data_IF_030603793577
#
_entry.id   IF_030603793577
#
_cell.length_a   1.000
_cell.length_b   1.000
_cell.length_c   1.000
_cell.angle_alpha   90.00
_cell.angle_beta   90.00
_cell.angle_gamma   90.00
#
_symmetry.space_group_name_H-M   'P 1'
#
loop_
_entity.id
_entity.type
_entity.pdbx_description
1 polymer ?
#
# COMPACT_ATOMS: atom_id res chain seq x y z
N UNK A 1 73.45 -2.12 -58.85
CA UNK A 1 73.27 -1.54 -57.86
C UNK A 1 71.45 -1.02 -58.40
N UNK A 2 70.41 -1.55 -58.06
CA UNK A 2 69.67 -0.54 -57.59
C UNK A 2 68.47 -1.36 -57.18
N UNK A 3 67.91 -0.70 -55.88
CA UNK A 3 66.91 -1.44 -55.27
C UNK A 3 65.68 -0.19 -55.39
N UNK A 4 64.76 -0.11 -56.21
CA UNK A 4 63.84 1.05 -56.18
C UNK A 4 62.63 0.52 -55.42
N UNK A 5 62.36 1.64 -54.61
CA UNK A 5 61.61 1.84 -53.05
C UNK A 5 60.34 2.37 -53.47
N UNK A 6 59.25 1.17 -53.52
CA UNK A 6 58.15 1.57 -53.55
C UNK A 6 57.29 3.04 -53.02
N UNK A 7 56.69 3.64 -53.75
CA UNK A 7 55.89 4.41 -52.79
C UNK A 7 55.50 4.89 -51.67
N UNK A 8 55.32 5.39 -50.64
CA UNK A 8 54.83 5.32 -49.25
C UNK A 8 53.26 6.61 -49.12
N UNK A 9 52.58 5.43 -48.12
CA UNK A 9 51.91 6.45 -47.59
C UNK A 9 51.28 7.63 -47.63
N UNK A 10 49.48 7.45 -48.26
CA UNK A 10 48.54 8.21 -48.34
C UNK A 10 48.85 8.88 -46.95
N UNK A 11 49.15 10.34 -46.61
CA UNK A 11 48.98 10.96 -45.55
C UNK A 11 48.57 11.96 -46.34
N UNK A 12 47.03 12.79 -45.42
CA UNK A 12 46.51 14.12 -45.92
C UNK A 12 46.82 14.44 -47.06
N UNK A 13 45.46 14.10 -47.64
CA UNK A 13 44.83 15.33 -48.83
C UNK A 13 44.77 17.11 -48.22
N UNK A 14 45.84 17.44 -48.76
CA UNK A 14 45.78 18.92 -48.80
C UNK A 14 45.72 19.11 -50.20
N UNK A 15 44.50 19.27 -50.15
CA UNK A 15 43.76 19.42 -51.42
C UNK A 15 44.14 20.07 -52.81
N UNK A 16 45.46 20.53 -52.67
CA UNK A 16 45.84 21.49 -53.69
C UNK A 16 45.12 22.20 -54.54
N UNK A 17 44.17 22.81 -54.29
CA UNK A 17 43.15 23.49 -54.85
C UNK A 17 44.12 24.88 -55.78
N UNK A 18 44.80 25.45 -55.45
CA UNK A 18 45.54 26.50 -55.61
C UNK A 18 46.46 26.04 -57.08
N UNK A 19 46.46 24.70 -57.32
CA UNK A 19 47.15 24.20 -59.05
C UNK A 19 46.19 24.29 -59.72
N UNK A 20 44.99 24.28 -59.78
CA UNK A 20 44.05 24.35 -60.66
C UNK A 20 42.80 25.85 -61.33
N UNK A 21 42.82 25.31 -62.87
CA UNK A 21 42.31 26.24 -63.80
C UNK A 21 40.80 26.33 -63.10
N UNK A 22 40.17 28.05 -63.50
CA UNK A 22 39.19 28.20 -63.04
C UNK A 22 38.18 27.73 -64.04
N UNK A 23 38.33 26.60 -64.84
CA UNK A 23 37.38 26.03 -65.40
C UNK A 23 37.35 24.89 -64.59
N UNK A 24 38.54 23.79 -64.19
CA UNK A 24 38.80 22.76 -63.86
C UNK A 24 37.56 22.94 -62.61
N UNK A 25 38.08 23.90 -61.77
CA UNK A 25 37.28 24.39 -60.08
C UNK A 25 35.51 24.03 -60.36
N UNK A 26 35.51 24.94 -61.57
CA UNK A 26 33.75 24.99 -61.76
C UNK A 26 33.52 23.70 -62.29
N UNK A 27 33.97 22.64 -63.20
CA UNK A 27 33.62 21.42 -63.29
C UNK A 27 33.63 20.27 -62.04
N UNK A 28 35.00 20.60 -60.82
CA UNK A 28 34.72 20.13 -60.15
C UNK A 28 33.57 20.20 -58.76
N UNK A 29 33.20 21.77 -58.53
CA UNK A 29 32.31 22.20 -58.34
C UNK A 29 30.80 21.56 -58.72
N UNK A 30 30.68 21.16 -59.85
CA UNK A 30 29.33 20.79 -60.52
C UNK A 30 29.25 19.52 -60.17
N UNK A 31 30.31 18.56 -59.94
CA UNK A 31 30.35 17.24 -59.33
C UNK A 31 29.74 16.61 -57.94
N UNK A 32 28.76 16.69 -57.09
CA UNK A 32 28.38 16.41 -56.20
C UNK A 32 28.72 15.29 -55.58
N UNK A 33 29.17 14.27 -56.44
CA UNK A 33 29.81 12.84 -55.86
C UNK A 33 31.30 13.08 -54.90
N UNK A 34 31.87 14.23 -55.69
CA UNK A 34 33.04 14.83 -55.43
C UNK A 34 32.99 15.15 -54.29
N UNK A 35 32.23 16.47 -54.50
CA UNK A 35 31.71 17.25 -53.12
C UNK A 35 31.77 16.61 -51.66
N UNK A 36 30.67 15.40 -51.67
CA UNK A 36 30.63 14.59 -50.80
C UNK A 36 31.63 13.92 -50.32
N UNK A 37 32.44 13.34 -51.24
CA UNK A 37 33.68 12.41 -50.74
C UNK A 37 34.44 13.63 -50.09
N UNK A 38 34.69 14.61 -50.29
CA UNK A 38 35.48 15.51 -49.22
C UNK A 38 35.01 16.18 -47.97
N UNK A 39 33.34 16.10 -48.33
CA UNK A 39 32.67 16.54 -47.09
C UNK A 39 33.11 14.84 -46.00
N UNK A 40 32.82 13.71 -46.85
CA UNK A 40 33.12 12.38 -45.82
C UNK A 40 34.78 12.74 -45.45
N UNK A 41 35.45 13.09 -46.00
CA UNK A 41 36.63 13.42 -45.60
C UNK A 41 36.79 13.91 -44.84
N UNK A 42 36.42 15.18 -44.54
CA UNK A 42 36.51 16.25 -43.59
C UNK A 42 35.98 15.82 -42.00
N UNK A 43 37.68 16.37 -41.18
CA UNK A 43 37.79 15.79 -39.89
C UNK A 43 36.13 15.98 -39.06
N UNK A 44 35.73 17.46 -39.47
CA UNK A 44 34.23 18.04 -38.48
C UNK A 44 33.79 16.95 -38.84
N UNK A 45 33.09 16.38 -40.14
CA UNK A 45 32.24 15.15 -40.88
C UNK A 45 32.39 13.92 -39.71
N UNK A 46 33.60 13.63 -40.17
CA UNK A 46 34.38 12.23 -39.49
C UNK A 46 34.23 12.05 -37.70
N UNK A 47 34.56 13.35 -37.03
CA UNK A 47 34.02 13.84 -35.79
C UNK A 47 32.42 13.32 -34.95
N UNK A 48 31.58 13.73 -36.20
CA UNK A 48 30.32 13.70 -35.93
C UNK A 48 29.63 12.78 -36.14
N UNK A 49 30.47 12.00 -37.29
CA UNK A 49 29.88 10.30 -37.06
C UNK A 49 30.43 9.58 -36.13
N UNK A 50 31.66 9.79 -35.10
CA UNK A 50 32.04 8.87 -34.44
C UNK A 50 31.58 9.43 -33.10
N UNK A 51 31.04 10.56 -32.65
CA UNK A 51 30.00 11.43 -31.62
C UNK A 51 28.84 10.13 -31.65
N UNK A 52 28.26 10.52 -33.14
CA UNK A 52 26.94 9.80 -33.32
C UNK A 52 26.86 8.34 -33.09
N UNK A 53 27.86 7.57 -33.55
CA UNK A 53 28.06 6.05 -33.16
C UNK A 53 28.17 6.09 -31.86
N UNK A 54 29.19 6.77 -31.51
CA UNK A 54 29.39 6.56 -29.37
C UNK A 54 28.04 6.79 -28.75
N UNK A 55 27.22 8.02 -28.95
CA UNK A 55 25.97 7.94 -28.65
C UNK A 55 24.92 6.72 -28.86
N UNK A 56 25.22 5.79 -30.05
CA UNK A 56 23.89 4.88 -30.54
C UNK A 56 24.53 3.94 -29.41
N UNK A 57 25.82 3.84 -29.70
CA UNK A 57 26.16 2.65 -28.72
C UNK A 57 26.25 2.70 -27.26
N UNK A 58 25.89 3.82 -26.86
CA UNK A 58 25.75 3.65 -25.62
C UNK A 58 24.38 4.20 -25.48
N UNK A 59 23.38 4.69 -25.86
CA UNK A 59 21.79 4.26 -26.27
C UNK A 59 21.38 2.89 -26.06
N UNK A 60 21.92 2.17 -26.90
CA UNK A 60 21.80 0.77 -27.60
C UNK A 60 22.02 -0.12 -25.88
N UNK A 61 23.23 0.16 -25.68
CA UNK A 61 23.80 -0.47 -24.10
C UNK A 61 22.62 -0.13 -23.15
N UNK A 62 22.38 1.25 -23.31
CA UNK A 62 21.28 1.63 -21.92
C UNK A 62 20.13 0.62 -22.49
N UNK A 63 19.67 0.71 -23.40
CA UNK A 63 18.39 0.21 -23.35
C UNK A 63 18.22 -1.47 -23.52
N UNK A 64 19.49 -2.25 -23.70
CA UNK A 64 19.76 -3.43 -23.22
C UNK A 64 19.66 -3.71 -21.88
N UNK A 65 20.93 -2.57 -21.41
CA UNK A 65 20.44 -2.70 -19.55
C UNK A 65 18.92 -2.68 -18.66
N UNK A 66 18.17 -1.41 -19.63
CA UNK A 66 16.59 -1.64 -19.16
C UNK A 66 15.69 -2.51 -19.36
N UNK A 67 16.05 -3.15 -20.63
CA UNK A 67 15.13 -4.50 -20.85
C UNK A 67 15.50 -5.48 -19.95
N UNK A 68 16.85 -5.37 -19.66
CA UNK A 68 17.13 -6.78 -18.54
C UNK A 68 16.88 -6.99 -17.32
N UNK A 69 16.10 -5.30 -16.86
CA UNK A 69 15.47 -5.04 -15.47
C UNK A 69 14.07 -5.48 -15.58
N UNK A 70 13.66 -5.07 -16.65
CA UNK A 70 12.05 -5.62 -17.10
C UNK A 70 11.29 -6.61 -16.19
N UNK A 71 12.10 -8.07 -16.28
CA UNK A 71 11.48 -9.45 -15.70
C UNK A 71 11.90 -9.00 -14.51
N UNK A 72 12.99 -8.63 -13.39
CA UNK A 72 12.90 -8.13 -12.32
C UNK A 72 11.64 -7.50 -11.53
N UNK A 73 11.44 -6.44 -12.44
CA UNK A 73 10.80 -5.61 -12.34
C UNK A 73 8.95 -6.13 -11.88
N UNK A 74 8.88 -6.61 -12.88
CA UNK A 74 7.45 -7.43 -13.07
C UNK A 74 7.02 -8.68 -11.78
N UNK A 75 8.43 -9.01 -11.68
CA UNK A 75 8.58 -10.17 -10.57
C UNK A 75 8.11 -9.32 -9.36
N UNK A 76 8.66 -8.33 -9.12
CA UNK A 76 8.45 -7.32 -7.85
C UNK A 76 7.31 -6.95 -7.84
N UNK A 77 6.70 -6.74 -8.64
CA UNK A 77 5.08 -6.22 -8.79
C UNK A 77 4.42 -7.42 -8.80
N UNK A 78 4.54 -8.58 -9.44
CA UNK A 78 3.73 -9.88 -8.85
C UNK A 78 4.13 -10.66 -7.42
N UNK A 79 5.30 -10.25 -7.02
CA UNK A 79 5.17 -10.88 -5.62
C UNK A 79 4.72 -10.03 -4.39
N UNK A 80 4.59 -8.73 -4.96
CA UNK A 80 4.29 -7.44 -3.85
C UNK A 80 2.60 -7.54 -4.26
N UNK A 81 2.04 -7.91 -5.26
CA UNK A 81 0.75 -8.16 -5.24
C UNK A 81 -0.06 -8.97 -4.49
N UNK A 82 0.99 -10.28 -4.68
CA UNK A 82 0.87 -11.47 -3.66
C UNK A 82 0.57 -11.41 -2.59
N UNK A 83 1.52 -10.64 -1.87
CA UNK A 83 1.95 -9.94 -0.10
C UNK A 83 0.67 -9.23 -0.04
N UNK A 84 0.36 -8.66 -0.59
CA UNK A 84 -0.63 -7.56 -0.37
C UNK A 84 -2.39 -8.40 -0.24
N UNK A 85 -2.16 -9.45 -1.67
CA UNK A 85 -3.63 -10.37 -1.45
C UNK A 85 -3.41 -10.99 -0.27
N UNK A 86 -2.21 -11.44 0.37
CA UNK A 86 -1.97 -12.15 1.96
C UNK A 86 -2.79 -11.32 2.29
N UNK A 87 -1.77 -10.36 2.78
CA UNK A 87 -2.46 -8.96 4.28
C UNK A 87 -3.99 -8.82 4.07
N UNK A 88 -4.57 -9.14 3.04
CA UNK A 88 -6.04 -8.67 3.18
C UNK A 88 -6.74 -9.79 3.64
N UNK A 89 -6.72 -10.47 2.98
CA UNK A 89 -7.69 -12.13 3.79
C UNK A 89 -6.60 -12.35 5.07
N UNK A 90 -5.90 -11.96 5.18
CA UNK A 90 -5.53 -12.04 6.55
C UNK A 90 -5.80 -11.21 7.61
N UNK A 91 -6.40 -10.39 6.84
CA UNK A 91 -6.99 -8.93 8.19
C UNK A 91 -8.54 -9.16 8.08
N UNK A 92 -8.79 -9.86 6.99
CA UNK A 92 -10.67 -10.04 6.89
C UNK A 92 -10.90 -11.80 7.75
N UNK A 93 -10.03 -12.63 7.96
CA UNK A 93 -9.82 -13.61 8.89
C UNK A 93 -9.77 -12.94 10.12
N UNK A 94 -8.83 -12.03 10.47
CA UNK A 94 -8.64 -11.60 12.11
C UNK A 94 -10.22 -10.64 12.36
N UNK A 95 -10.59 -9.47 11.32
CA UNK A 95 -11.98 -9.44 11.42
C UNK A 95 -13.06 -9.93 11.65
N UNK A 96 -13.19 -11.17 10.98
CA UNK A 96 -14.04 -12.45 11.43
C UNK A 96 -13.99 -12.89 12.81
N UNK A 97 -12.48 -13.56 13.13
CA UNK A 97 -12.30 -13.85 14.46
C UNK A 97 -12.75 -12.83 15.62
N UNK A 98 -12.62 -11.64 15.53
CA UNK A 98 -12.92 -10.47 16.35
C UNK A 98 -14.46 -10.35 16.59
N UNK A 99 -14.96 -10.67 15.12
CA UNK A 99 -16.72 -10.14 15.31
C UNK A 99 -17.36 -11.46 15.99
N UNK A 100 -16.47 -12.90 15.95
CA UNK A 100 -17.02 -14.00 16.56
C UNK A 100 -16.89 -13.68 17.84
N UNK A 101 -15.91 -13.31 18.74
CA UNK A 101 -15.49 -13.17 19.66
C UNK A 101 -16.33 -12.15 20.84
N UNK A 102 -16.73 -10.99 19.79
CA UNK A 102 -17.33 -10.05 20.17
C UNK A 102 -19.09 -10.11 20.50
N UNK A 103 -19.19 -11.07 19.40
CA UNK A 103 -20.59 -11.89 19.97
C UNK A 103 -20.60 -12.78 20.84
N UNK A 104 -19.61 -13.85 20.94
CA UNK A 104 -19.57 -14.61 22.09
C UNK A 104 -19.33 -13.94 23.38
N UNK A 105 -18.75 -12.99 23.58
CA UNK A 105 -18.66 -11.82 24.37
C UNK A 105 -19.89 -11.12 25.01
N UNK A 106 -20.20 -10.77 24.32
CA UNK A 106 -21.65 -9.91 24.06
C UNK A 106 -22.62 -11.08 24.59
N UNK A 107 -23.13 -12.76 24.26
CA UNK A 107 -23.74 -13.25 24.98
C UNK A 107 -23.40 -14.15 26.45
N UNK A 108 -21.85 -13.59 26.75
CA UNK A 108 -21.12 -13.99 28.24
C UNK A 108 -21.01 -12.61 28.95
N UNK A 109 -21.60 -11.62 28.85
CA UNK A 109 -21.73 -10.43 29.75
C UNK A 109 -22.50 -10.25 30.85
N UNK A 110 -21.49 -9.70 32.15
CA UNK A 110 -23.07 -10.21 33.47
C UNK A 110 -24.30 -9.18 33.15
N UNK A 111 -24.19 -8.57 32.57
CA UNK A 111 -25.65 -8.20 32.26
C UNK A 111 -26.53 -9.38 31.53
N UNK A 112 -25.79 -9.13 30.51
CA UNK A 112 -26.97 -10.74 29.64
C UNK A 112 -27.60 -11.60 30.67
N UNK A 113 -26.38 -12.30 31.89
CA UNK A 113 -26.92 -13.11 32.48
C UNK A 113 -27.72 -13.17 33.74
N UNK A 114 -27.46 -11.99 34.47
CA UNK A 114 -28.89 -11.03 34.84
C UNK A 114 -30.25 -11.26 34.00
N UNK A 115 -29.78 -10.69 32.86
CA UNK A 115 -31.42 -10.49 31.92
C UNK A 115 -32.07 -12.23 31.76
N UNK A 116 -30.74 -12.85 31.32
CA UNK A 116 -31.28 -14.38 31.69
C UNK A 116 -32.20 -15.01 32.49
N UNK A 117 -31.66 -14.65 33.77
CA UNK A 117 -32.25 -15.21 35.29
C UNK A 117 -33.19 -14.55 35.47
N UNK A 118 -33.50 -13.55 35.23
CA UNK A 118 -35.18 -12.80 35.12
C UNK A 118 -35.79 -12.94 34.57
N UNK A 119 -35.86 -13.76 33.34
CA UNK A 119 -36.15 -14.20 32.13
C UNK A 119 -37.05 -15.53 32.18
N UNK A 120 -36.04 -16.04 32.82
CA UNK A 120 -36.08 -17.66 33.38
C UNK A 120 -37.14 -17.22 34.98
N UNK A 121 -36.85 -16.06 35.79
CA UNK A 121 -37.76 -16.32 36.99
C UNK A 121 -39.07 -15.74 37.01
N UNK A 122 -38.94 -14.91 35.88
CA UNK A 122 -40.05 -14.26 34.83
C UNK A 122 -41.33 -15.76 35.00
N UNK A 123 -40.77 -16.06 34.01
CA UNK A 123 -41.17 -17.35 33.53
C UNK A 123 -41.51 -18.71 34.08
N UNK A 124 -40.54 -19.27 35.42
CA UNK A 124 -41.29 -19.88 36.29
C UNK A 124 -42.10 -19.27 37.60
N UNK A 125 -42.56 -18.00 37.63
CA UNK A 125 -43.04 -17.15 38.25
C UNK A 125 -44.69 -17.32 38.11
N UNK A 126 -44.96 -17.18 36.35
CA UNK A 126 -45.71 -16.78 35.53
C UNK A 126 -46.22 -18.73 35.49
N UNK A 127 -45.63 -19.41 35.93
CA UNK A 127 -45.68 -20.96 35.46
C UNK A 127 -46.46 -21.12 37.10
N UNK A 128 -46.24 -20.76 38.07
CA UNK A 128 -46.90 -20.64 39.58
C UNK A 128 -48.37 -20.39 39.53
N UNK A 129 -48.33 -19.01 38.82
CA UNK A 129 -49.45 -18.45 38.64
C UNK A 129 -50.81 -19.54 37.26
N UNK A 130 -50.17 -19.97 36.91
CA UNK A 130 -51.05 -21.11 35.90
C UNK A 130 -51.41 -22.12 36.46
N UNK A 131 -50.13 -22.75 37.55
CA UNK A 131 -50.82 -23.86 38.25
C UNK A 131 -51.94 -23.42 39.51
N UNK A 132 -51.41 -22.71 40.26
CA UNK A 132 -52.77 -21.87 40.64
C UNK A 132 -53.95 -21.84 40.20
N UNK A 133 -53.86 -21.11 39.04
CA UNK A 133 -55.85 -20.72 38.23
C UNK A 133 -55.93 -22.34 37.93
N UNK A 134 -55.24 -23.71 37.56
CA UNK A 134 -55.78 -24.64 37.63
C UNK A 134 -56.09 -25.76 39.01
N UNK A 135 -55.86 -24.98 40.21
CA UNK A 135 -56.09 -25.72 40.81
C UNK A 135 -57.32 -25.11 41.16
N UNK A 136 -57.59 -23.95 41.22
CA UNK A 136 -58.97 -23.16 41.28
C UNK A 136 -59.92 -23.95 40.56
N UNK A 137 -59.33 -23.78 39.42
CA UNK A 137 -60.66 -24.27 38.31
C UNK A 137 -60.81 -26.09 38.39
N UNK A 138 -60.00 -26.48 39.55
CA UNK A 138 -60.41 -27.97 39.34
C UNK A 138 -59.37 -28.77 38.07
N UNK A 139 -58.91 -27.97 37.08
CA UNK A 139 -58.39 -28.77 36.08
C UNK A 139 -56.93 -29.40 36.34
N UNK A 140 -56.28 -29.73 37.65
CA UNK A 140 -55.30 -30.13 38.27
C UNK A 140 -55.77 -30.83 39.44
N UNK A 141 -55.34 -32.53 39.72
CA UNK A 141 -55.43 -32.85 41.02
C UNK A 141 -54.38 -32.23 42.39
N UNK A 142 -54.93 -32.17 43.77
CA UNK A 142 -54.24 -31.46 44.07
C UNK A 142 -52.83 -32.67 44.85
N UNK A 143 -52.81 -33.49 44.55
CA UNK A 143 -51.69 -34.48 44.53
C UNK A 143 -50.92 -34.19 43.65
N UNK A 144 -50.91 -34.01 42.53
CA UNK A 144 -50.31 -33.49 41.47
C UNK A 144 -49.87 -31.83 41.03
N UNK A 145 -50.74 -31.00 42.00
CA UNK A 145 -50.50 -29.56 41.98
C UNK A 145 -49.44 -29.86 43.58
N UNK A 146 -49.54 -30.42 44.34
CA UNK A 146 -48.61 -29.90 45.60
C UNK A 146 -47.31 -30.13 44.77
N UNK A 147 -47.21 -31.44 44.45
CA UNK A 147 -45.73 -32.01 43.83
C UNK A 147 -44.93 -30.89 42.84
N UNK A 148 -45.84 -30.36 42.09
CA UNK A 148 -45.56 -29.39 41.10
C UNK A 148 -45.12 -28.19 41.43
N UNK A 149 -45.95 -27.62 41.81
CA UNK A 149 -46.09 -26.04 42.98
C UNK A 149 -45.05 -26.26 44.18
N UNK A 150 -44.88 -27.05 44.85
CA UNK A 150 -43.41 -27.11 45.62
C UNK A 150 -42.39 -27.12 44.55
N UNK A 151 -42.05 -27.80 43.55
CA UNK A 151 -40.84 -27.54 42.88
C UNK A 151 -40.76 -26.36 42.03
N UNK A 152 -41.74 -26.30 41.45
CA UNK A 152 -41.83 -24.64 41.03
C UNK A 152 -41.75 -23.15 41.94
N UNK A 153 -42.22 -23.40 43.08
CA UNK A 153 -41.88 -22.26 44.16
C UNK A 153 -40.41 -22.39 44.47
N UNK A 154 -39.36 -23.78 44.33
CA UNK A 154 -38.12 -23.71 45.23
C UNK A 154 -37.07 -23.21 44.18
N UNK A 155 -37.60 -23.50 42.78
CA UNK A 155 -36.86 -22.98 41.55
C UNK A 155 -37.09 -21.57 41.68
N UNK A 156 -38.36 -21.07 41.47
CA UNK A 156 -38.68 -19.03 41.68
C UNK A 156 -37.54 -18.91 42.70
N UNK A 157 -37.97 -19.81 44.55
CA UNK A 157 -37.07 -18.74 45.56
C UNK A 157 -35.57 -19.16 44.96
N UNK A 158 -34.85 -20.48 44.33
CA UNK A 158 -33.65 -20.04 43.87
C UNK A 158 -32.84 -19.22 42.91
N UNK A 159 -34.03 -19.11 41.59
CA UNK A 159 -33.50 -18.03 41.09
C UNK A 159 -33.88 -16.83 41.48
N UNK A 160 -34.40 -16.51 42.22
CA UNK A 160 -34.36 -15.01 42.83
C UNK A 160 -33.17 -14.98 43.63
N UNK A 161 -32.84 -15.69 44.45
CA UNK A 161 -31.69 -15.59 45.07
C UNK A 161 -30.34 -15.73 44.55
N UNK A 162 -30.47 -16.39 43.00
CA UNK A 162 -29.51 -16.23 41.86
C UNK A 162 -29.00 -15.12 41.62
N UNK A 163 -30.47 -14.28 41.35
CA UNK A 163 -30.44 -13.09 40.25
C UNK A 163 -29.91 -11.74 41.65
N UNK A 164 -30.40 -12.25 42.79
CA UNK A 164 -29.79 -11.32 43.74
C UNK A 164 -28.24 -11.42 44.44
N UNK A 165 -27.67 -12.44 44.24
CA UNK A 165 -26.46 -12.66 44.86
C UNK A 165 -25.32 -12.25 43.35
N UNK A 166 -26.20 -12.42 42.15
CA UNK A 166 -25.40 -11.90 40.70
C UNK A 166 -25.39 -10.09 40.75
N UNK A 167 -26.35 -9.69 41.60
CA UNK A 167 -26.57 -8.36 41.22
C UNK A 167 -25.89 -7.56 42.19
N UNK A 168 -25.59 -8.20 43.68
CA UNK A 168 -24.67 -7.77 44.70
C UNK A 168 -23.00 -7.97 44.81
N UNK A 169 -22.40 -8.81 43.58
CA UNK A 169 -20.99 -9.19 43.32
C UNK A 169 -20.86 -8.30 42.38
N UNK A 170 -21.88 -7.39 41.36
CA UNK A 170 -21.66 -6.82 40.34
C UNK A 170 -21.35 -5.25 40.41
N UNK A 171 -22.16 -4.87 41.95
CA UNK A 171 -22.06 -3.85 42.43
C UNK A 171 -20.34 -3.58 43.26
N UNK A 172 -20.50 -4.39 44.12
CA UNK A 172 -19.01 -4.64 44.72
C UNK A 172 -17.73 -4.53 43.94
N UNK A 173 -17.89 -5.21 42.60
CA UNK A 173 -17.01 -4.98 41.16
C UNK A 173 -17.33 -3.96 40.99
N UNK A 174 -17.77 -2.84 41.13
CA UNK A 174 -18.20 -1.08 40.21
C UNK A 174 -17.76 -0.76 41.48
N UNK A 175 -17.83 -0.88 42.77
CA UNK A 175 -17.25 -0.17 44.09
C UNK A 175 -15.69 -0.08 43.89
N UNK A 176 -15.20 -1.24 43.84
CA UNK A 176 -13.83 -1.57 43.70
C UNK A 176 -12.85 -1.17 42.09
N UNK A 177 -13.69 -0.95 41.05
CA UNK A 177 -13.21 0.20 40.04
C UNK A 177 -12.28 1.44 40.30
N UNK A 178 -10.96 1.78 41.02
CA UNK A 178 -10.88 2.66 40.74
C UNK A 178 -11.38 3.90 39.95
N UNK A 179 -12.05 4.96 40.38
CA UNK A 179 -12.61 5.96 39.81
C UNK A 179 -10.83 7.08 39.78
N UNK A 180 -10.73 7.23 38.46
CA UNK A 180 -9.82 8.05 37.83
C UNK A 180 -10.06 9.62 38.79
N UNK A 181 -9.83 10.55 39.28
CA UNK A 181 -9.54 11.49 39.76
C UNK A 181 -9.49 12.03 38.22
N UNK A 182 -10.38 12.80 38.08
CA UNK A 182 -10.37 13.46 36.53
C UNK A 182 -8.83 14.90 36.96
N UNK A 183 -8.35 15.30 36.45
CA UNK A 183 -6.86 16.35 36.63
C UNK A 183 -8.09 17.69 36.98
N UNK A 184 -8.08 17.73 38.48
CA UNK A 184 -8.40 19.09 39.07
C UNK A 184 -7.75 20.16 37.87
N UNK A 185 -8.08 21.22 38.63
CA UNK A 185 -7.34 22.60 38.01
C UNK A 185 -6.29 22.69 38.48
N UNK A 186 -5.24 23.08 37.58
CA UNK A 186 -3.66 23.40 37.96
C UNK A 186 -4.13 24.96 37.22
N UNK A 187 -4.20 26.06 38.20
CA UNK A 187 -4.05 27.10 38.16
C UNK A 187 -2.47 27.70 37.78
N UNK A 188 -2.06 28.11 36.65
CA UNK A 188 -1.14 28.91 36.83
C UNK A 188 -1.13 29.88 35.93
N UNK A 189 -0.20 30.98 35.91
CA UNK A 189 -0.42 32.58 36.07
C UNK A 189 -0.23 33.19 34.56
N UNK A 190 -0.95 34.30 34.67
CA UNK A 190 -1.55 34.98 33.20
C UNK A 190 0.44 35.27 32.74
N UNK A 191 0.16 35.92 31.23
CA UNK A 191 0.95 36.41 30.64
C UNK A 191 0.62 36.45 29.27
N UNK A 192 -0.38 37.97 28.84
CA UNK A 192 -0.14 39.00 27.46
C UNK A 192 -1.43 38.49 26.82
N UNK A 193 -1.60 39.53 26.07
CA UNK A 193 -3.13 40.49 24.87
C UNK A 193 -3.10 39.73 23.50
N UNK A 194 -4.08 39.76 22.92
CA UNK A 194 -4.07 40.21 21.58
C UNK A 194 -5.44 40.15 21.17
N UNK A 195 -6.03 41.25 20.47
CA UNK A 195 -7.59 41.38 20.18
C UNK A 195 -7.89 41.06 18.52
N UNK A 196 -9.18 39.79 18.90
CA UNK A 196 -10.27 39.76 17.94
C UNK A 196 -10.32 39.68 16.21
N UNK A 197 -11.45 39.44 15.43
CA UNK A 197 -12.78 39.01 15.34
C UNK A 197 -12.92 37.67 14.57
N UNK A 198 -14.57 37.07 14.88
CA UNK A 198 -14.34 35.93 14.22
C UNK A 198 -15.70 36.67 13.08
N UNK A 199 -16.44 35.86 11.96
CA UNK A 199 -17.89 35.37 12.35
C UNK A 199 -17.98 33.96 11.52
N UNK A 200 -19.46 33.70 10.86
CA UNK A 200 -19.66 32.42 11.77
C UNK A 200 -20.44 30.54 11.00
N UNK A 201 -20.60 30.30 11.88
CA UNK A 201 -21.41 28.57 12.13
C UNK A 201 -21.75 28.03 10.38
N UNK A 202 -22.38 26.93 10.74
CA UNK A 202 -22.73 25.98 11.83
C UNK A 202 -22.67 24.56 11.31
N UNK A 203 -22.63 23.79 13.26
CA UNK A 203 -22.51 22.28 13.53
C UNK A 203 -23.80 21.45 12.86
N UNK A 204 -24.21 20.17 13.01
CA UNK A 204 -24.86 19.19 13.12
C UNK A 204 -24.76 19.05 13.92
N UNK A 205 -26.11 19.13 15.10
CA UNK A 205 -26.01 17.92 16.19
C UNK A 205 -25.82 16.51 16.48
N UNK A 206 -25.25 15.48 16.66
CA UNK A 206 -26.03 14.21 17.08
C UNK A 206 -25.30 13.88 18.28
N UNK A 207 -26.33 12.73 18.94
CA UNK A 207 -25.84 12.82 20.73
C UNK A 207 -24.58 11.83 20.91
N UNK A 208 -24.31 12.06 21.48
CA UNK A 208 -23.46 11.34 22.78
C UNK A 208 -24.31 10.00 23.18
N UNK A 209 -23.84 9.32 22.72
CA UNK A 209 -24.34 7.60 23.27
C UNK A 209 -22.62 7.55 23.67
N UNK A 210 -23.09 7.40 25.63
CA UNK A 210 -22.03 6.88 26.33
C UNK A 210 -21.98 5.47 26.38
N UNK A 211 -21.25 4.75 25.38
CA UNK A 211 -21.02 3.20 25.59
C UNK A 211 -19.87 3.07 26.43
N UNK A 212 -19.71 2.32 26.52
CA UNK A 212 -18.30 1.37 27.47
C UNK A 212 -17.24 1.41 26.14
N UNK A 213 -15.83 2.06 26.46
CA UNK A 213 -14.64 2.01 25.85
C UNK A 213 -14.59 0.32 25.30
N UNK A 214 -14.60 0.56 24.03
CA UNK A 214 -14.00 -0.54 22.91
C UNK A 214 -12.43 -0.73 22.83
N UNK A 215 -12.49 -2.01 22.75
CA UNK A 215 -11.20 -2.40 23.11
C UNK A 215 -10.09 -1.52 22.20
N UNK A 216 -8.85 -1.30 22.74
CA UNK A 216 -8.07 -0.53 21.94
C UNK A 216 -7.56 -1.09 20.56
N UNK A 217 -8.29 -0.94 19.60
CA UNK A 217 -8.00 -1.66 17.95
C UNK A 217 -6.40 -0.93 17.57
N UNK A 218 -5.39 -2.25 17.51
CA UNK A 218 -4.41 -1.69 16.62
C UNK A 218 -4.69 -1.73 15.17
N UNK A 219 -5.47 0.20 15.00
CA UNK A 219 -5.12 0.35 13.98
C UNK A 219 -3.80 0.77 12.88
N UNK A 220 -3.48 -0.59 12.39
CA UNK A 220 -2.33 -0.70 11.62
C UNK A 220 -2.79 0.43 10.47
N UNK A 221 -2.98 1.34 10.03
CA UNK A 221 -2.78 2.63 9.35
C UNK A 221 -1.61 2.09 8.51
N UNK A 222 -2.01 1.01 7.63
CA UNK A 222 -0.71 1.02 6.17
C UNK A 222 -1.70 1.91 5.05
N UNK A 223 -1.35 2.49 4.92
CA UNK A 223 -1.63 3.20 2.98
C UNK A 223 -1.09 2.64 2.10
N UNK A 224 -2.48 2.43 1.40
CA UNK A 224 -2.31 1.42 0.07
C UNK A 224 -1.08 2.46 -0.68
N UNK A 225 0.15 1.81 -1.11
CA UNK A 225 0.73 2.52 -2.11
C UNK A 225 -0.72 2.45 -3.38
N UNK A 226 -0.67 3.59 -3.97
CA UNK A 226 -1.88 3.55 -5.47
C UNK A 226 -1.01 2.75 -6.33
N UNK A 227 -1.31 1.82 -6.69
CA UNK A 227 -1.27 0.66 -8.00
C UNK A 227 -1.57 1.63 -9.19
N UNK A 228 -0.73 2.39 -9.95
CA UNK A 228 -1.00 3.11 -11.25
C UNK A 228 -1.19 2.20 -11.74
N UNK A 229 -2.47 1.97 -12.62
CA UNK A 229 -2.59 0.89 -13.78
C UNK A 229 -1.32 1.40 -14.93
N UNK A 230 -0.49 0.12 -15.52
CA UNK A 230 0.25 0.60 -16.07
C UNK A 230 -0.28 0.88 -17.98
N UNK A 231 -1.39 1.76 -17.50
CA UNK A 231 -1.71 1.65 -19.26
C UNK A 231 -1.98 3.22 -19.10
N UNK A 232 -1.20 3.87 -18.41
CA UNK A 232 -1.21 5.16 -18.58
C UNK A 232 0.17 5.66 -18.69
N UNK A 233 1.00 5.19 -18.93
CA UNK A 233 2.50 5.37 -19.55
C UNK A 233 2.02 6.31 -21.23
N UNK A 234 1.84 7.09 -20.89
CA UNK A 234 1.60 7.90 -22.72
C UNK A 234 2.74 7.19 -23.49
N UNK A 235 2.96 7.30 -24.51
CA UNK A 235 4.09 7.18 -25.89
C UNK A 235 4.76 8.73 -25.27
N UNK A 236 6.24 8.09 -25.20
CA UNK A 236 7.20 9.56 -25.33
C UNK A 236 7.15 9.89 -26.91
N UNK A 237 6.04 11.04 -27.40
CA UNK A 237 6.06 11.42 -28.56
C UNK A 237 7.51 11.54 -29.63
N UNK A 238 7.85 10.12 -30.21
CA UNK A 238 8.94 10.53 -31.36
C UNK A 238 8.75 11.66 -32.77
N UNK A 239 8.83 13.29 -32.08
CA UNK A 239 9.47 13.76 -32.82
C UNK A 239 9.49 13.41 -34.33
N UNK A 240 9.19 13.16 -35.14
CA UNK A 240 9.18 13.14 -36.99
C UNK A 240 9.60 14.97 -37.70
N UNK A 241 10.56 14.98 -37.87
CA UNK A 241 11.29 15.91 -38.36
C UNK A 241 10.44 15.52 -40.32
N UNK A 242 10.27 16.40 -41.15
CA UNK A 242 10.59 17.67 -41.03
C UNK A 242 9.92 19.04 -41.99
N UNK A 243 9.95 20.13 -41.83
CA UNK A 243 10.29 20.98 -43.08
C UNK A 243 10.61 22.29 -42.45
N UNK A 244 11.73 22.87 -43.28
CA UNK A 244 11.66 24.35 -43.55
C UNK A 244 12.10 25.48 -42.14
N UNK A 245 13.03 26.00 -42.52
CA UNK A 245 13.85 26.54 -41.77
C UNK A 245 13.05 28.29 -41.77
N UNK A 246 12.58 28.71 -40.46
CA UNK A 246 13.03 30.27 -40.15
C UNK A 246 13.85 30.56 -39.30
N UNK A 247 15.28 31.31 -39.48
CA UNK A 247 15.71 31.59 -38.41
C UNK A 247 15.29 32.39 -37.92
N UNK A 248 15.34 33.14 -36.14
CA UNK A 248 15.45 34.28 -35.64
C UNK A 248 16.85 34.88 -35.43
N UNK A 249 17.10 36.01 -35.76
CA UNK A 249 18.38 36.79 -35.27
C UNK A 249 19.36 36.54 -34.41
N UNK A 250 20.42 37.12 -34.33
CA UNK A 250 21.59 36.74 -33.58
C UNK A 250 21.43 37.97 -32.42
N UNK A 251 21.80 37.04 -31.14
CA UNK A 251 22.46 38.03 -30.04
C UNK A 251 23.66 37.59 -29.54
N UNK A 252 24.47 38.01 -28.92
CA UNK A 252 25.69 37.56 -28.48
C UNK A 252 25.80 36.86 -27.18
N UNK A 253 27.14 36.80 -26.75
CA UNK A 253 26.97 35.04 -25.71
C UNK A 253 27.66 35.92 -24.28
N UNK A 254 26.39 34.55 -23.47
CA UNK A 254 28.05 34.37 -22.14
C UNK A 254 27.72 32.92 -21.70
N UNK A 255 28.56 32.63 -21.04
CA UNK A 255 29.43 30.81 -20.83
C UNK A 255 28.82 29.87 -20.28
N UNK A 256 28.65 29.07 -20.76
CA UNK A 256 28.87 27.17 -20.49
C UNK A 256 28.58 27.40 -19.23
N UNK A 257 27.87 26.34 -18.61
CA UNK A 257 28.33 25.35 -17.57
C UNK A 257 27.95 23.87 -17.82
N UNK A 258 28.37 22.80 -17.80
CA UNK A 258 28.49 21.65 -18.38
C UNK A 258 26.94 20.48 -17.01
N UNK A 259 26.13 20.46 -18.22
CA UNK A 259 25.24 19.28 -17.69
C UNK A 259 26.09 17.65 -17.54
N UNK A 260 26.09 17.22 -16.43
CA UNK A 260 27.01 16.18 -16.11
C UNK A 260 25.33 14.95 -15.47
N UNK A 261 24.62 14.72 -15.98
CA UNK A 261 23.73 13.93 -15.90
C UNK A 261 24.40 12.67 -15.34
N UNK A 262 24.14 12.30 -14.39
CA UNK A 262 24.51 10.92 -13.43
C UNK A 262 23.61 9.88 -13.50
N UNK A 263 24.12 8.87 -14.16
CA UNK A 263 22.98 7.96 -13.49
C UNK A 263 22.54 7.55 -12.26
N UNK A 264 21.61 7.42 -12.06
CA UNK A 264 20.67 6.69 -10.83
C UNK A 264 21.18 5.39 -10.03
N UNK A 265 22.62 5.45 -9.88
CA UNK A 265 22.79 4.72 -8.95
C UNK A 265 22.07 3.57 -7.29
N UNK A 266 21.24 3.08 -7.57
CA UNK A 266 20.56 2.48 -7.09
C UNK A 266 20.92 1.08 -6.62
N UNK A 267 22.19 2.06 -5.72
CA UNK A 267 22.74 0.97 -4.42
C UNK A 267 21.76 0.71 -3.17
N UNK A 268 21.34 -0.62 -2.97
CA UNK A 268 20.41 -1.09 -2.07
C UNK A 268 20.47 -2.43 -2.55
N UNK A 269 21.60 -3.02 -1.58
CA UNK A 269 21.83 -4.26 -1.06
C UNK A 269 20.69 -4.67 0.12
N UNK A 270 19.46 -5.49 -0.55
CA UNK A 270 18.53 -6.21 0.07
C UNK A 270 18.96 -7.49 -0.38
N UNK A 271 19.68 -8.10 0.82
CA UNK A 271 20.00 -10.06 1.00
C UNK A 271 18.71 -10.20 1.50
N UNK A 272 17.77 -10.56 0.25
CA UNK A 272 16.57 -11.56 1.23
C UNK A 272 17.08 -12.67 1.38
N UNK A 273 17.18 -13.58 2.11
CA UNK A 273 17.93 -14.82 2.74
C UNK A 273 16.83 -15.78 1.80
N UNK A 274 17.45 -16.85 0.89
CA UNK A 274 16.94 -17.79 0.15
C UNK A 274 15.90 -18.48 1.09
N UNK A 275 14.90 -18.55 0.63
CA UNK A 275 13.73 -19.91 1.40
C UNK A 275 14.14 -20.87 1.12
N UNK A 276 14.61 -22.58 1.94
CA UNK A 276 14.52 -23.36 1.18
C UNK A 276 13.27 -24.08 1.10
N UNK A 277 13.36 -24.60 -0.42
CA UNK A 277 12.60 -25.25 -0.65
C UNK A 277 11.98 -26.75 0.11
N UNK A 278 10.78 -27.03 0.88
CA UNK A 278 10.86 -28.28 1.48
C UNK A 278 10.85 -29.43 1.08
N UNK A 279 11.91 -29.93 1.13
CA UNK A 279 11.65 -31.83 0.30
C UNK A 279 10.70 -32.34 0.73
N UNK A 280 10.08 -33.12 -0.36
CA UNK A 280 8.98 -33.95 -0.38
C UNK A 280 9.06 -35.35 0.08
N UNK A 281 7.99 -34.96 1.34
CA UNK A 281 8.13 -36.66 2.35
C UNK A 281 7.35 -37.51 1.14
N UNK A 282 9.01 -38.40 0.97
CA UNK A 282 8.11 -40.05 0.74
C UNK A 282 7.25 -40.56 1.64
N UNK A 283 6.08 -40.78 1.47
CA UNK A 283 5.23 -41.53 2.49
C UNK A 283 5.30 -42.78 2.70
N UNK A 284 6.21 -43.69 3.54
CA UNK A 284 6.54 -44.90 3.97
C UNK A 284 5.03 -45.54 4.45
N UNK A 285 4.65 -46.80 4.07
CA UNK A 285 3.35 -47.62 4.08
C UNK A 285 4.18 -48.04 5.55
N UNK A 286 3.07 -48.62 6.43
CA UNK A 286 3.74 -49.40 7.44
C UNK A 286 3.35 -50.92 7.50
N UNK A 287 4.30 -52.33 7.48
CA UNK A 287 4.10 -53.70 7.06
C UNK A 287 3.40 -53.63 8.03
N UNK A 288 1.92 -54.92 7.73
CA UNK A 288 1.16 -55.87 8.44
C UNK A 288 1.98 -56.55 8.87
N UNK A 289 1.60 -56.95 10.65
CA UNK A 289 1.55 -58.02 11.30
C UNK A 289 0.44 -58.16 12.21
#
# INVERSE_FOLDING_TARGET
MERDRGPRGLAAVDLGFGALSTAQLRALMRDETWLERIVKLSRKFQNLQLEREMRLASNYALAKQNLALQPRLENGKTSLAIKYQELRELREACRDKQQRLGACMAKWTPENAVRRLQAELDGVEANVEDQMAQLLCWDLPVETFVDSFQHSRELSHLRRTQLEKLQEILKLEKEKAPEKPGPGSEEQPATSLGPSPAPPAPAPAAPVQNGPPAPKVFQLRLAPAFLIPSEAVLPIPVAAAPQKCRLPAMAPPHPTAPFVSKPLSLIGHFHLPQAHLPHQHKKKEPPHR
#
